data_IF_897110411289
#
_entry.id   IF_897110411289
#
_cell.length_a   1.000
_cell.length_b   1.000
_cell.length_c   1.000
_cell.angle_alpha   90.00
_cell.angle_beta   90.00
_cell.angle_gamma   90.00
#
_symmetry.space_group_name_H-M   'P 1'
#
loop_
_entity.id
_entity.type
_entity.pdbx_description
1 polymer ?
#
# COMPACT_ATOMS: atom_id res chain seq x y z
N UNK A 1 26.06 37.92 29.49
CA UNK A 1 26.85 36.39 29.12
C UNK A 1 25.53 35.14 29.76
N UNK A 2 24.38 35.56 30.14
CA UNK A 2 23.45 34.77 30.55
C UNK A 2 22.61 34.33 29.76
N UNK A 3 22.27 34.96 28.61
CA UNK A 3 21.21 35.03 27.11
C UNK A 3 21.97 34.23 26.45
N UNK A 4 22.62 33.42 26.34
CA UNK A 4 23.12 31.95 25.45
C UNK A 4 22.38 30.42 26.03
N UNK A 5 22.30 30.28 27.31
CA UNK A 5 22.37 29.21 28.00
C UNK A 5 20.61 28.55 27.98
N UNK A 6 19.80 29.70 27.72
CA UNK A 6 18.44 29.74 27.98
C UNK A 6 17.53 29.11 26.78
N UNK A 7 18.39 29.23 25.42
CA UNK A 7 18.14 29.75 24.45
C UNK A 7 18.51 27.71 23.46
N UNK A 8 19.69 27.80 23.97
CA UNK A 8 20.15 25.70 23.78
C UNK A 8 19.36 24.79 24.83
N UNK A 9 18.85 25.39 25.70
CA UNK A 9 17.91 24.39 26.37
C UNK A 9 16.59 24.38 25.72
N UNK A 10 15.41 25.47 25.76
CA UNK A 10 14.28 25.76 25.09
C UNK A 10 14.46 24.65 23.69
N UNK A 11 15.90 25.21 22.83
CA UNK A 11 15.92 24.54 21.09
C UNK A 11 15.83 22.87 21.49
N UNK A 12 16.64 22.57 22.38
CA UNK A 12 16.84 21.51 22.70
C UNK A 12 15.51 20.07 23.14
N UNK A 13 14.90 21.07 23.64
CA UNK A 13 13.31 20.33 24.51
C UNK A 13 12.28 20.41 23.42
N UNK A 14 12.32 21.67 22.19
CA UNK A 14 11.66 21.43 21.30
C UNK A 14 11.82 20.72 19.78
N UNK A 15 13.25 20.10 19.43
CA UNK A 15 13.97 18.73 19.17
C UNK A 15 13.63 17.81 19.16
N UNK A 16 13.36 17.14 20.82
CA UNK A 16 12.68 16.20 21.78
C UNK A 16 11.15 16.03 21.22
N UNK A 17 10.73 17.14 21.39
CA UNK A 17 8.99 16.90 21.15
C UNK A 17 8.95 16.57 19.89
N UNK A 18 9.41 17.44 18.83
CA UNK A 18 9.45 17.22 17.48
C UNK A 18 9.99 16.11 16.85
N UNK A 19 10.85 15.18 17.49
CA UNK A 19 11.17 14.08 17.27
C UNK A 19 10.49 12.91 17.51
N UNK A 20 9.40 12.93 19.07
CA UNK A 20 8.57 12.11 19.41
C UNK A 20 7.45 12.39 18.52
N UNK A 21 6.75 13.54 18.18
CA UNK A 21 5.66 13.83 17.00
C UNK A 21 5.87 12.65 16.00
N UNK A 22 7.13 13.34 15.28
CA UNK A 22 7.13 12.66 14.09
C UNK A 22 8.06 11.47 13.92
N UNK A 23 7.59 10.55 15.42
CA UNK A 23 7.99 9.10 15.61
C UNK A 23 6.68 8.60 15.54
N UNK A 24 5.72 9.17 16.23
CA UNK A 24 4.11 8.89 16.45
C UNK A 24 3.82 8.93 14.97
N UNK A 25 4.11 9.94 14.52
CA UNK A 25 3.24 10.11 12.76
C UNK A 25 3.73 8.66 11.95
N UNK A 26 5.15 8.40 11.97
CA UNK A 26 5.72 7.26 11.40
C UNK A 26 5.20 6.00 12.04
N UNK A 27 4.89 5.78 13.12
CA UNK A 27 4.50 4.85 13.99
C UNK A 27 2.92 3.78 13.80
N UNK A 28 2.28 4.94 12.77
CA UNK A 28 1.19 4.76 12.57
C UNK A 28 0.78 3.77 12.04
N UNK A 29 -0.45 2.90 12.69
CA UNK A 29 -0.33 0.99 11.81
C UNK A 29 -1.23 1.22 11.03
N UNK A 30 -0.94 0.06 9.57
CA UNK A 30 -1.99 -0.24 8.77
C UNK A 30 -2.78 -0.12 8.46
N UNK A 31 -4.06 0.03 8.25
CA UNK A 31 -5.61 0.05 8.29
C UNK A 31 -5.85 -1.03 7.86
N UNK A 32 -5.69 -2.22 8.14
CA UNK A 32 -5.95 -3.83 7.38
C UNK A 32 -7.38 -3.73 6.93
N UNK A 33 -8.19 -3.06 7.92
CA UNK A 33 -9.48 -3.38 7.71
C UNK A 33 -10.39 -2.51 6.79
N UNK A 34 -9.54 -1.18 6.49
CA UNK A 34 -9.84 -0.28 5.86
C UNK A 34 -10.12 -0.73 3.75
N UNK A 35 -8.57 -1.41 3.60
CA UNK A 35 -8.21 -1.39 2.75
C UNK A 35 -9.08 -2.87 2.24
N UNK A 36 -9.37 -3.90 3.44
CA UNK A 36 -10.37 -4.73 3.09
C UNK A 36 -11.69 -4.21 2.55
N UNK A 37 -12.05 -3.50 3.18
CA UNK A 37 -13.61 -2.93 3.00
C UNK A 37 -13.44 -2.45 2.28
N UNK A 38 -12.60 -1.83 1.60
CA UNK A 38 -12.67 -0.72 -0.09
C UNK A 38 -12.53 -2.14 -1.28
N UNK A 39 -11.68 -3.35 -0.82
CA UNK A 39 -11.15 -4.24 -1.73
C UNK A 39 -12.88 -5.12 -2.19
N UNK A 40 -13.62 -5.45 -1.07
CA UNK A 40 -14.53 -6.24 -1.19
C UNK A 40 -15.49 -4.73 -2.14
N UNK A 41 -15.83 -3.73 -1.83
CA UNK A 41 -16.65 -2.79 -2.39
C UNK A 41 -16.76 -2.52 -3.79
N UNK A 42 -14.94 -2.53 -4.31
CA UNK A 42 -14.22 -2.31 -5.65
C UNK A 42 -14.75 -3.54 -6.01
N UNK A 43 -14.80 -5.10 -5.58
CA UNK A 43 -15.27 -6.51 -6.22
C UNK A 43 -16.36 -6.38 -6.59
N UNK A 44 -17.20 -5.74 -5.80
CA UNK A 44 -19.08 -5.74 -6.00
C UNK A 44 -19.26 -4.93 -7.52
N UNK A 45 -18.75 -3.80 -7.59
CA UNK A 45 -18.90 -2.83 -8.30
C UNK A 45 -17.59 -3.44 -9.73
N UNK A 46 -17.01 -4.19 -9.75
CA UNK A 46 -15.69 -4.73 -10.94
C UNK A 46 -14.65 -3.56 -11.30
N UNK A 47 -14.60 -2.77 -9.75
CA UNK A 47 -13.31 -1.94 -10.17
C UNK A 47 -11.76 -2.62 -10.07
N UNK A 48 -11.14 -2.26 -11.13
CA UNK A 48 -10.26 -3.13 -10.76
C UNK A 48 -8.94 -2.06 -10.36
N UNK A 49 -8.11 -2.50 -9.09
CA UNK A 49 -7.40 -2.32 -8.26
C UNK A 49 -5.60 -3.22 -8.04
N UNK A 50 -4.74 -2.20 -7.81
CA UNK A 50 -3.75 -2.67 -7.17
C UNK A 50 -3.39 -1.63 -6.04
N UNK A 51 -3.02 -2.57 -5.12
CA UNK A 51 -2.52 -1.98 -3.81
C UNK A 51 -1.41 -2.61 -3.14
N UNK A 52 0.01 -2.02 -3.34
CA UNK A 52 0.78 -2.83 -3.16
C UNK A 52 1.14 -2.06 -1.52
N UNK A 53 1.84 -2.90 -0.46
CA UNK A 53 2.23 -2.29 0.88
C UNK A 53 3.42 -2.69 0.89
N UNK A 54 4.50 -1.45 0.90
CA UNK A 54 5.64 -1.41 1.70
C UNK A 54 5.79 -2.02 2.74
N UNK A 55 7.32 -3.13 2.97
CA UNK A 55 7.75 -3.02 4.43
C UNK A 55 9.04 -3.43 4.28
N UNK A 56 10.00 -3.81 4.37
CA UNK A 56 11.41 -3.40 4.90
C UNK A 56 12.20 -3.16 3.73
N UNK A 57 11.75 -3.48 2.52
CA UNK A 57 12.50 -3.22 1.11
C UNK A 57 12.01 -2.05 0.60
N UNK A 58 13.17 -1.03 0.18
CA UNK A 58 12.55 0.20 -0.50
C UNK A 58 11.87 -0.09 -1.43
N UNK A 59 10.58 0.46 -2.09
CA UNK A 59 9.90 1.17 -3.23
C UNK A 59 10.33 2.16 -3.86
N UNK A 60 11.16 2.93 -3.52
CA UNK A 60 11.57 4.17 -3.74
C UNK A 60 11.69 4.06 -5.73
N UNK A 61 12.22 2.90 -5.93
CA UNK A 61 12.00 2.66 -7.82
C UNK A 61 11.30 2.50 -8.18
N UNK A 62 10.24 1.97 -8.14
CA UNK A 62 8.53 1.93 -8.34
C UNK A 62 7.63 3.51 -8.45
N UNK A 63 8.17 4.07 -6.78
CA UNK A 63 7.18 5.05 -6.62
C UNK A 63 7.72 6.24 -7.48
N UNK A 64 9.14 6.49 -7.80
CA UNK A 64 9.66 7.37 -8.53
C UNK A 64 8.82 7.04 -10.19
N UNK A 65 7.96 6.56 -10.36
CA UNK A 65 7.34 6.51 -11.78
C UNK A 65 5.81 6.89 -11.67
N UNK A 66 5.37 7.58 -10.04
CA UNK A 66 3.97 7.94 -10.21
C UNK A 66 4.24 9.07 -9.42
N UNK A 67 3.05 9.65 -8.95
CA UNK A 67 2.68 10.66 -8.08
C UNK A 67 3.12 10.41 -6.51
N UNK A 68 3.85 11.26 -6.40
CA UNK A 68 4.47 11.02 -4.72
C UNK A 68 2.80 11.87 -4.36
N UNK A 69 2.68 10.75 -3.06
CA UNK A 69 1.24 11.08 -2.39
C UNK A 69 1.86 11.24 -0.49
N UNK A 70 1.13 12.20 0.51
CA UNK A 70 0.86 11.64 1.49
C UNK A 70 -0.25 11.51 1.61
N UNK A 71 -0.92 10.29 1.67
CA UNK A 71 -2.49 10.60 2.40
C UNK A 71 -2.98 9.54 3.22
N UNK A 72 -3.60 10.08 4.56
CA UNK A 72 -4.13 8.65 5.23
C UNK A 72 -4.61 7.81 4.69
N UNK A 73 -4.55 6.44 5.18
CA UNK A 73 -5.38 5.49 4.26
C UNK A 73 -6.81 5.36 4.94
N UNK A 74 -7.66 5.50 4.04
CA UNK A 74 -9.19 5.14 4.62
C UNK A 74 -9.93 4.71 3.52
N UNK A 75 -10.64 4.07 3.68
CA UNK A 75 -11.74 3.10 2.75
C UNK A 75 -12.35 3.97 1.71
N UNK A 76 -13.05 5.37 2.05
CA UNK A 76 -13.54 6.17 0.68
C UNK A 76 -12.47 6.55 0.01
N UNK A 77 -10.97 7.07 0.59
CA UNK A 77 -10.09 7.43 -0.30
C UNK A 77 -9.32 6.34 -0.74
N UNK A 78 -9.37 5.34 -0.83
CA UNK A 78 -9.21 4.19 -1.71
C UNK A 78 -9.98 4.15 -2.87
N UNK A 79 -11.32 3.98 -2.43
CA UNK A 79 -12.10 4.13 -3.50
C UNK A 79 -12.28 5.12 -4.90
N UNK A 80 -12.15 6.23 -4.03
CA UNK A 80 -12.31 7.27 -5.00
C UNK A 80 -10.88 7.29 -5.65
N UNK A 81 -9.69 6.60 -5.16
CA UNK A 81 -8.58 6.77 -6.25
C UNK A 81 -8.77 6.12 -7.38
N UNK A 82 -9.20 4.62 -6.75
CA UNK A 82 -9.30 3.50 -8.59
C UNK A 82 -10.94 4.02 -8.91
N UNK A 83 -11.16 4.82 -8.11
CA UNK A 83 -12.93 5.19 -9.10
C UNK A 83 -12.31 4.77 -10.87
N UNK A 84 -13.70 4.41 -11.82
CA UNK A 84 -12.85 4.33 -12.67
C UNK A 84 -12.92 5.83 -13.93
N UNK A 85 -13.33 6.99 -13.52
CA UNK A 85 -13.32 8.32 -13.95
C UNK A 85 -12.41 9.24 -13.55
N UNK A 86 -11.52 8.81 -12.32
CA UNK A 86 -10.79 9.28 -11.27
C UNK A 86 -9.17 9.60 -12.20
N UNK A 87 -8.82 10.17 -12.26
CA UNK A 87 -7.57 10.41 -12.82
C UNK A 87 -6.10 10.04 -11.96
N UNK A 88 -5.90 9.24 -11.07
CA UNK A 88 -5.47 8.26 -10.05
C UNK A 88 -5.81 6.97 -10.51
N UNK A 89 -6.85 6.32 -10.99
CA UNK A 89 -7.00 4.91 -10.85
C UNK A 89 -6.12 4.04 -11.89
N UNK A 90 -5.40 4.72 -13.20
CA UNK A 90 -4.33 3.86 -13.68
C UNK A 90 -2.94 3.74 -12.81
N UNK A 91 -2.53 2.63 -12.82
CA UNK A 91 -1.26 2.10 -12.27
C UNK A 91 -1.86 1.60 -10.99
N UNK A 92 -0.79 1.19 -9.57
CA UNK A 92 -0.82 0.48 -8.72
C UNK A 92 -0.87 2.09 -7.36
N UNK A 93 -1.19 1.87 -6.10
CA UNK A 93 -0.67 2.54 -5.37
C UNK A 93 0.17 1.91 -4.06
N UNK A 94 0.89 2.72 -3.44
CA UNK A 94 1.70 2.20 -2.25
C UNK A 94 1.49 3.02 -1.25
N UNK A 95 1.31 1.95 -0.46
CA UNK A 95 0.77 2.20 0.97
C UNK A 95 2.25 1.67 2.03
N UNK A 96 2.81 2.63 2.79
CA UNK A 96 3.58 2.62 3.78
C UNK A 96 2.99 3.23 5.28
N UNK A 97 3.01 2.04 5.76
CA UNK A 97 2.75 3.14 7.73
C UNK A 97 1.29 3.81 7.89
N UNK A 98 0.05 3.41 7.32
CA UNK A 98 -0.61 3.47 6.82
C UNK A 98 -1.44 5.17 6.07
N UNK A 99 -0.19 5.53 5.51
CA UNK A 99 -0.33 6.76 4.29
C UNK A 99 -0.09 6.06 2.58
N UNK A 100 -0.67 6.33 1.97
CA UNK A 100 -0.56 6.20 0.65
C UNK A 100 0.51 7.65 0.43
N UNK A 101 1.44 6.67 -0.10
CA UNK A 101 2.94 7.29 -0.22
C UNK A 101 3.45 7.74 -2.02
N UNK A 102 2.33 6.88 -2.94
CA UNK A 102 2.15 6.90 -4.38
C UNK A 102 1.25 6.31 -4.63
N UNK A 103 0.94 6.89 -6.20
CA UNK A 103 -0.29 6.46 -6.75
C UNK A 103 0.44 6.85 -8.52
N UNK A 104 -0.69 5.89 -9.50
CA UNK A 104 -0.40 5.73 -10.79
C UNK A 104 1.06 4.91 -11.17
N UNK A 105 1.87 4.71 -9.98
CA UNK A 105 3.04 3.87 -9.97
C UNK A 105 2.92 2.61 -11.12
N UNK A 106 3.88 2.56 -11.93
CA UNK A 106 3.86 1.13 -13.13
C UNK A 106 4.86 0.63 -11.99
N UNK A 107 4.29 -1.14 -12.07
CA UNK A 107 5.27 -2.01 -11.76
C UNK A 107 5.80 -3.07 -12.52
N UNK A 108 6.74 -3.59 -12.30
CA UNK A 108 7.15 -4.88 -13.50
C UNK A 108 6.40 -5.49 -13.28
N UNK A 109 6.59 -6.41 -14.94
CA UNK A 109 5.15 -6.62 -15.19
C UNK A 109 6.06 -8.48 -15.26
N UNK A 110 5.54 -9.60 -14.38
CA UNK A 110 6.22 -10.51 -14.71
C UNK A 110 5.65 -11.50 -15.95
N UNK A 111 7.02 -12.19 -15.83
CA UNK A 111 6.65 -12.78 -17.58
C UNK A 111 6.63 -14.76 -16.81
N UNK A 112 6.34 -14.73 -15.89
CA UNK A 112 6.40 -16.21 -15.28
C UNK A 112 5.05 -17.02 -15.99
N UNK A 113 5.45 -18.07 -16.77
CA UNK A 113 4.81 -19.19 -17.38
C UNK A 113 3.54 -19.74 -16.31
N UNK A 114 4.27 -19.67 -15.08
CA UNK A 114 3.03 -20.28 -14.15
C UNK A 114 1.97 -19.68 -14.18
N UNK A 115 1.89 -18.57 -14.31
CA UNK A 115 0.76 -17.59 -13.90
C UNK A 115 -0.56 -17.71 -14.99
N UNK A 116 -1.74 -18.31 -14.50
CA UNK A 116 -2.72 -18.78 -15.30
C UNK A 116 -3.12 -17.62 -16.40
N UNK A 117 -3.64 -17.88 -17.51
CA UNK A 117 -3.60 -17.08 -18.76
C UNK A 117 -5.03 -16.17 -17.56
N UNK A 118 -5.82 -16.73 -17.17
CA UNK A 118 -7.36 -15.70 -17.16
C UNK A 118 -6.63 -14.88 -16.57
N UNK A 119 -5.53 -14.02 -15.55
CA UNK A 119 -5.09 -13.06 -15.22
C UNK A 119 -4.17 -12.44 -16.14
N UNK A 120 -4.69 -11.26 -15.89
CA UNK A 120 -4.49 -10.27 -16.40
C UNK A 120 -2.87 -9.23 -16.35
N UNK A 121 -3.03 -8.04 -16.65
CA UNK A 121 -1.75 -7.05 -16.22
C UNK A 121 -1.65 -6.51 -14.88
N UNK A 122 -2.63 -6.56 -14.58
CA UNK A 122 -2.81 -6.47 -13.08
C UNK A 122 -2.21 -7.47 -11.61
N UNK A 123 -2.21 -8.55 -12.09
CA UNK A 123 -2.06 -9.68 -11.56
C UNK A 123 -0.34 -10.06 -11.91
N UNK A 124 0.10 -9.78 -12.86
CA UNK A 124 1.45 -10.21 -13.29
C UNK A 124 1.72 -8.91 -13.01
N UNK A 125 1.70 -7.37 -13.00
CA UNK A 125 2.63 -6.46 -12.33
C UNK A 125 2.42 -6.52 -10.55
N UNK A 126 1.86 -7.51 -9.91
CA UNK A 126 1.62 -7.37 -8.51
C UNK A 126 2.83 -8.90 -8.21
N UNK A 127 2.64 -10.22 -8.86
CA UNK A 127 3.79 -10.62 -9.11
C UNK A 127 5.02 -9.95 -9.18
N UNK A 128 5.30 -9.32 -10.17
CA UNK A 128 6.41 -8.38 -10.79
C UNK A 128 6.91 -7.68 -9.38
N UNK A 129 6.31 -7.24 -8.95
CA UNK A 129 6.88 -6.50 -7.74
C UNK A 129 7.09 -7.49 -6.60
N UNK A 130 6.71 -8.05 -6.31
CA UNK A 130 6.22 -9.05 -5.00
C UNK A 130 7.05 -10.46 -5.19
N UNK A 131 7.81 -10.71 -6.55
CA UNK A 131 9.08 -11.35 -6.58
C UNK A 131 10.38 -10.71 -6.39
N UNK A 132 10.47 -9.28 -6.77
CA UNK A 132 11.34 -8.70 -6.54
C UNK A 132 11.73 -7.94 -5.30
N UNK A 133 10.56 -7.86 -4.48
CA UNK A 133 10.74 -7.19 -2.91
C UNK A 133 9.88 -8.22 -2.06
N UNK A 134 10.21 -7.47 -0.71
CA UNK A 134 9.04 -8.10 0.28
C UNK A 134 7.87 -7.67 0.44
N UNK A 135 7.51 -6.86 0.07
CA UNK A 135 6.27 -6.28 -0.62
C UNK A 135 5.28 -7.67 -0.29
N UNK A 136 3.75 -7.00 -0.16
CA UNK A 136 2.78 -7.85 -0.45
C UNK A 136 2.00 -6.56 -1.01
N UNK A 137 0.87 -8.10 -1.90
CA UNK A 137 -0.15 -6.41 -2.76
C UNK A 137 -1.23 -7.45 -2.95
N UNK A 138 -2.60 -6.41 -2.99
CA UNK A 138 -3.52 -7.06 -3.26
C UNK A 138 -3.89 -6.56 -4.87
N UNK A 139 -4.80 -7.36 -5.31
CA UNK A 139 -5.17 -6.98 -6.86
C UNK A 139 -6.84 -7.59 -6.59
N UNK A 140 -7.77 -6.24 -6.78
CA UNK A 140 -8.77 -6.12 -7.51
C UNK A 140 -9.29 -6.96 -9.02
N UNK A 141 -9.55 -8.03 -9.43
CA UNK A 141 -10.48 -8.18 -10.96
C UNK A 141 -11.03 -7.18 -10.93
N UNK A 142 -11.26 -6.48 -12.65
CA UNK A 142 -12.44 -5.56 -13.09
C UNK A 142 -12.96 -6.91 -14.12
N UNK A 143 -12.81 -8.02 -14.28
CA UNK A 143 -13.60 -9.05 -14.71
C UNK A 143 -13.86 -9.43 -13.74
N UNK A 144 -14.07 -10.14 -12.71
CA UNK A 144 -14.90 -11.04 -11.71
C UNK A 144 -15.40 -9.96 -10.42
N UNK A 145 -14.49 -9.31 -10.40
CA UNK A 145 -14.48 -8.35 -8.59
C UNK A 145 -13.53 -9.07 -7.77
N UNK A 146 -12.91 -10.50 -7.95
CA UNK A 146 -12.16 -11.38 -7.11
C UNK A 146 -11.26 -10.44 -6.51
N UNK A 147 -10.67 -11.09 -5.34
CA UNK A 147 -9.58 -10.41 -4.50
C UNK A 147 -8.37 -11.44 -4.69
N UNK A 148 -7.71 -10.61 -4.76
CA UNK A 148 -6.09 -11.64 -5.45
C UNK A 148 -5.18 -11.09 -4.44
N UNK A 149 -4.46 -11.94 -2.56
CA UNK A 149 -3.30 -11.56 -2.42
C UNK A 149 -2.13 -12.45 -2.89
N UNK A 150 -1.17 -11.65 -3.10
CA UNK A 150 0.13 -11.89 -4.00
C UNK A 150 1.16 -11.46 -2.75
N UNK A 151 2.11 -12.73 -2.52
CA UNK A 151 3.00 -12.54 -1.73
C UNK A 151 4.29 -13.32 -2.26
N UNK A 152 5.98 -12.90 -2.23
CA UNK A 152 7.18 -13.69 -2.93
C UNK A 152 7.02 -13.78 -4.51
N UNK A 153 6.29 -13.25 -5.04
CA UNK A 153 5.81 -13.46 -6.54
C UNK A 153 4.64 -14.78 -7.08
N UNK A 154 3.87 -15.27 -5.82
CA UNK A 154 2.92 -16.66 -5.72
C UNK A 154 1.48 -15.75 -4.73
N UNK A 155 0.49 -16.09 -5.45
CA UNK A 155 -0.84 -16.17 -4.76
C UNK A 155 -1.23 -17.03 -3.65
N UNK A 156 -1.42 -16.45 -2.51
CA UNK A 156 -2.00 -16.90 -1.47
C UNK A 156 -3.17 -17.10 -1.21
N UNK A 157 -3.60 -18.57 -0.72
CA UNK A 157 -4.68 -19.30 -1.31
C UNK A 157 -5.35 -18.51 0.65
N UNK A 158 -7.13 -18.04 0.24
CA UNK A 158 -7.56 -17.88 1.72
C UNK A 158 -8.99 -17.91 1.62
N UNK A 159 -9.53 -18.42 2.40
CA UNK A 159 -11.13 -18.46 2.50
C UNK A 159 -12.33 -17.81 3.12
N UNK A 160 -12.25 -16.53 2.48
CA UNK A 160 -13.38 -15.31 2.69
C UNK A 160 -11.61 -13.94 3.17
N UNK A 161 -12.64 -13.07 3.02
CA UNK A 161 -11.97 -11.57 3.72
C UNK A 161 -11.70 -11.43 5.47
N UNK A 162 -12.63 -12.52 5.94
CA UNK A 162 -12.08 -12.72 7.59
C UNK A 162 -10.86 -13.30 7.63
N UNK A 163 -10.10 -14.54 7.01
CA UNK A 163 -8.74 -15.04 6.90
C UNK A 163 -8.03 -14.29 6.46
N UNK A 164 -8.31 -13.50 4.96
CA UNK A 164 -7.46 -12.76 4.19
C UNK A 164 -6.80 -11.49 4.90
N UNK A 165 -7.82 -10.89 6.23
CA UNK A 165 -7.49 -9.60 6.82
C UNK A 165 -6.50 -10.33 7.86
N UNK A 166 -6.82 -11.77 8.58
CA UNK A 166 -5.86 -12.14 9.37
C UNK A 166 -4.40 -12.26 8.68
N UNK A 167 -4.27 -12.68 7.40
CA UNK A 167 -2.72 -12.88 7.13
C UNK A 167 -1.89 -11.88 6.61
N UNK A 168 -3.05 -10.61 6.24
CA UNK A 168 -2.11 -9.79 6.24
C UNK A 168 -1.98 -9.12 6.90
N UNK A 169 -2.49 -8.81 8.52
CA UNK A 169 -1.74 -8.10 9.59
C UNK A 169 -0.74 -9.32 10.34
N UNK A 170 -1.01 -10.69 9.84
CA UNK A 170 0.23 -11.73 9.96
C UNK A 170 2.11 -10.92 9.43
N UNK A 171 1.54 -11.14 8.11
CA UNK A 171 2.39 -10.49 7.45
C UNK A 171 2.99 -8.93 7.45
N UNK A 172 2.46 -8.08 8.01
CA UNK A 172 2.72 -7.53 8.47
C UNK A 172 3.03 -6.63 9.83
N UNK A 173 2.96 -7.88 10.99
CA UNK A 173 3.62 -7.92 11.79
C UNK A 173 2.67 -7.07 13.15
N UNK A 174 1.17 -6.80 12.91
CA UNK A 174 0.39 -6.26 13.64
C UNK A 174 -0.78 -6.96 14.40
#
# INVERSE_FOLDING_TARGET
LMIGSTNFATKRNFLKHFKFLKQDAISATTDVDAIIGACERMGITKTGAIIVIERNNSLDFVKSTGDAMNIQVTQPILESIFFKNSPLHDGAIVIQDNFITATRVILPVSNDRNIPLRFGLRHRAAVGITEKTDAVCLVVSEETGSISYIKNGEFVPFKGTEELTQLIKKDLEL
#
